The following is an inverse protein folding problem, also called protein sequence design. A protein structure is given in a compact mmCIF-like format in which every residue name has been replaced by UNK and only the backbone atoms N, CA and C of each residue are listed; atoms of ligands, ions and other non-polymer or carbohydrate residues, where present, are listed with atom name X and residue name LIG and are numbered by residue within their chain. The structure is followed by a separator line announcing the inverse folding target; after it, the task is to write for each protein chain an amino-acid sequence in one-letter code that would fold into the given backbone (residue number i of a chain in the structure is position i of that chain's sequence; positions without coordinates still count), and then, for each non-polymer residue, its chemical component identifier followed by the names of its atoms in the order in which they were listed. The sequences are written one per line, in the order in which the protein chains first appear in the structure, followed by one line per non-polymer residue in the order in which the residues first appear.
data_IF_430812047471
#
_entry.id   IF_430812047471
#
_cell.length_a   1.000
_cell.length_b   1.000
_cell.length_c   1.000
_cell.angle_alpha   90.00
_cell.angle_beta   90.00
_cell.angle_gamma   90.00
#
_symmetry.space_group_name_H-M   'P 1'
#
loop_
_entity.id
_entity.type
_entity.pdbx_description
1 polymer ?
#
# COMPACT_ATOMS: atom_id res chain seq x y z
N UNK A 1 -18.75 0.73 -9.75
CA UNK A 1 -19.46 -0.55 -9.20
C UNK A 1 -19.06 -1.65 -9.20
N UNK A 2 -18.09 -2.28 -10.54
CA UNK A 2 -17.65 -3.44 -10.44
C UNK A 2 -16.21 -3.72 -9.40
N UNK A 3 -15.72 -2.49 -8.97
CA UNK A 3 -14.71 -2.43 -8.01
C UNK A 3 -15.51 -2.86 -6.87
N UNK A 4 -16.26 -2.60 -6.27
CA UNK A 4 -17.05 -2.74 -5.01
C UNK A 4 -17.42 -3.95 -5.48
N UNK A 5 -18.27 -4.85 -6.15
CA UNK A 5 -18.72 -5.99 -6.33
C UNK A 5 -17.78 -6.87 -6.25
N UNK A 6 -16.14 -6.67 -7.05
CA UNK A 6 -15.04 -7.82 -6.56
C UNK A 6 -14.34 -7.72 -5.51
N UNK A 7 -14.44 -6.59 -4.70
CA UNK A 7 -14.41 -6.16 -3.12
C UNK A 7 -15.09 -7.26 -2.41
N UNK A 8 -16.22 -7.25 -2.51
CA UNK A 8 -17.02 -8.02 -1.91
C UNK A 8 -17.49 -9.44 -2.29
N UNK A 9 -16.97 -9.51 -3.42
CA UNK A 9 -16.76 -10.90 -3.57
C UNK A 9 -15.51 -11.78 -3.08
N UNK A 10 -14.77 -11.20 -2.82
CA UNK A 10 -12.99 -11.47 -2.00
C UNK A 10 -13.44 -11.42 -0.90
N UNK A 11 -13.55 -10.33 -0.15
CA UNK A 11 -14.10 -10.50 1.10
C UNK A 11 -15.23 -11.68 1.43
N UNK A 12 -16.11 -12.02 0.94
CA UNK A 12 -17.07 -12.43 1.36
C UNK A 12 -16.09 -13.94 1.39
N UNK A 13 -15.22 -14.65 0.42
CA UNK A 13 -15.35 -16.21 -0.10
C UNK A 13 -14.02 -16.49 1.00
N UNK A 14 -13.73 -15.36 2.05
CA UNK A 14 -12.63 -15.37 2.62
C UNK A 14 -13.16 -15.13 4.49
N UNK A 15 -13.62 -16.16 5.10
CA UNK A 15 -13.85 -15.60 6.51
C UNK A 15 -13.23 -15.21 7.02
N UNK A 16 -11.48 -15.50 7.23
CA UNK A 16 -11.01 -14.34 7.98
C UNK A 16 -11.34 -12.68 7.66
N UNK A 17 -11.19 -12.79 6.11
CA UNK A 17 -11.35 -11.03 5.73
C UNK A 17 -12.54 -10.60 6.04
N UNK A 18 -13.77 -11.35 6.34
CA UNK A 18 -14.74 -10.84 6.55
C UNK A 18 -15.23 -10.79 8.53
N UNK A 19 -14.24 -11.21 9.15
CA UNK A 19 -14.34 -10.62 10.45
C UNK A 19 -13.91 -9.18 11.07
N UNK A 20 -13.30 -8.72 10.27
CA UNK A 20 -12.62 -8.17 10.84
C UNK A 20 -13.57 -6.25 10.05
N UNK A 21 -13.37 -5.92 11.12
CA UNK A 21 -14.51 -4.80 11.70
C UNK A 21 -13.74 -3.32 12.51
N UNK A 22 -13.61 -2.21 11.60
CA UNK A 22 -13.22 -0.84 11.90
C UNK A 22 -14.32 0.29 11.95
N UNK A 23 -14.11 0.78 13.06
CA UNK A 23 -14.27 2.21 14.00
C UNK A 23 -14.58 3.30 11.96
N UNK A 24 -15.22 3.92 12.00
CA UNK A 24 -14.81 5.19 10.74
C UNK A 24 -14.08 6.31 11.78
N UNK A 25 -13.48 6.66 10.18
CA UNK A 25 -12.24 7.35 10.83
C UNK A 25 -13.04 9.29 10.44
N UNK A 26 -13.66 10.11 11.59
CA UNK A 26 -14.09 11.36 10.73
C UNK A 26 -13.24 12.13 10.74
N UNK A 27 -11.52 12.29 11.30
CA UNK A 27 -10.01 12.95 11.24
C UNK A 27 -10.12 12.60 10.06
N UNK A 28 -10.22 11.75 8.59
CA UNK A 28 -9.04 11.29 7.91
C UNK A 28 -9.60 12.51 6.65
N UNK A 29 -9.04 13.04 5.97
CA UNK A 29 -9.13 13.68 4.82
C UNK A 29 -9.86 13.31 3.80
N UNK A 30 -10.39 13.27 3.11
CA UNK A 30 -11.72 13.29 1.74
C UNK A 30 -11.07 14.34 0.45
N UNK A 31 -10.36 13.40 -0.36
CA UNK A 31 -10.33 14.56 -1.55
C UNK A 31 -11.40 13.98 -2.61
N UNK A 32 -11.39 15.24 -3.78
CA UNK A 32 -12.72 15.22 -4.60
C UNK A 32 -12.54 13.80 -5.27
N UNK A 33 -11.49 13.26 -5.28
CA UNK A 33 -10.97 12.11 -6.03
C UNK A 33 -11.00 10.50 -5.68
N UNK A 34 -11.58 10.99 -4.35
CA UNK A 34 -11.83 9.82 -3.41
C UNK A 34 -13.34 9.14 -3.59
N UNK A 35 -13.22 8.00 -4.15
CA UNK A 35 -14.70 6.94 -4.15
C UNK A 35 -15.77 6.91 -3.22
N UNK A 36 -16.82 8.12 -3.34
CA UNK A 36 -18.20 7.77 -2.22
C UNK A 36 -18.40 6.57 -1.93
N UNK A 37 -18.38 5.60 -3.01
CA UNK A 37 -19.43 4.73 -3.21
C UNK A 37 -18.67 3.58 -2.65
N UNK A 38 -17.52 3.77 -2.14
CA UNK A 38 -16.75 2.34 -1.58
C UNK A 38 -15.78 2.87 -0.10
N UNK A 39 -16.18 1.98 0.71
CA UNK A 39 -15.48 2.36 2.22
C UNK A 39 -14.37 2.22 2.42
N UNK A 40 -13.06 2.28 1.49
CA UNK A 40 -11.82 1.93 1.42
C UNK A 40 -10.94 1.21 3.00
N UNK A 41 -11.66 2.77 3.80
CA UNK A 41 -11.15 1.80 4.88
C UNK A 41 -11.49 0.97 5.47
N UNK A 42 -12.89 0.31 5.85
CA UNK A 42 -13.17 -0.75 6.15
C UNK A 42 -12.78 -1.99 5.11
N UNK A 43 -12.39 -1.61 4.04
CA UNK A 43 -12.48 -2.49 3.24
C UNK A 43 -10.92 -3.15 2.35
N UNK A 44 -10.25 -2.31 2.93
CA UNK A 44 -9.02 -2.60 2.88
C UNK A 44 -8.05 -3.29 4.41
N UNK A 45 -8.76 -2.64 5.20
CA UNK A 45 -8.48 -3.34 6.91
C UNK A 45 -9.42 -4.77 6.27
N UNK A 46 -10.37 -5.22 5.83
CA UNK A 46 -10.39 -6.52 5.90
C UNK A 46 -9.51 -7.38 4.71
N UNK A 47 -9.15 -6.55 3.81
CA UNK A 47 -8.47 -7.22 2.90
C UNK A 47 -7.19 -7.32 3.05
N UNK A 48 -6.22 -6.62 4.04
CA UNK A 48 -5.50 -6.88 4.91
C UNK A 48 -4.98 -6.96 6.32
N UNK A 49 -6.39 -8.08 6.33
CA UNK A 49 -6.32 -9.18 7.68
C UNK A 49 -6.13 -8.03 8.97
N UNK A 50 -6.94 -6.92 9.44
CA UNK A 50 -6.73 -6.42 10.31
C UNK A 50 -5.48 -5.10 10.44
N UNK A 51 -4.76 -5.50 9.20
CA UNK A 51 -3.71 -3.90 9.22
C UNK A 51 -4.49 -2.98 8.89
N UNK A 52 -4.49 -1.74 9.61
CA UNK A 52 -4.78 -0.39 9.31
C UNK A 52 -4.35 0.27 8.93
N UNK A 53 -4.20 0.42 7.45
CA UNK A 53 -3.03 1.53 6.62
C UNK A 53 -3.67 2.65 6.28
N UNK A 54 -4.61 3.14 7.04
CA UNK A 54 -5.22 4.69 7.03
C UNK A 54 -5.06 5.11 8.30
N UNK A 55 -4.21 4.57 9.68
CA UNK A 55 -3.89 4.72 10.54
C UNK A 55 -2.85 5.39 11.02
N UNK A 56 -2.00 5.04 9.46
CA UNK A 56 -0.87 5.71 9.48
C UNK A 56 -0.78 7.20 8.96
N UNK A 57 0.08 7.73 9.15
CA UNK A 57 -0.15 9.55 8.79
C UNK A 57 0.62 9.80 7.11
N UNK A 58 -0.02 10.66 6.64
CA UNK A 58 0.41 10.15 4.82
C UNK A 58 0.10 9.26 4.38
N UNK A 59 -0.25 8.48 4.57
CA UNK A 59 -1.59 7.57 3.87
C UNK A 59 -3.02 8.07 3.66
N UNK A 60 -2.87 8.19 2.19
CA UNK A 60 -4.28 8.55 1.84
C UNK A 60 -4.89 6.93 1.14
N UNK A 61 -6.34 7.59 0.61
CA UNK A 61 -7.35 6.55 0.15
C UNK A 61 -6.46 5.95 -1.02
N UNK A 62 -6.29 7.05 -2.31
CA UNK A 62 -5.74 6.55 -3.40
C UNK A 62 -4.05 5.92 -2.80
N UNK A 63 -3.25 6.15 -1.86
CA UNK A 63 -2.10 5.36 -1.77
C UNK A 63 -2.60 3.91 -0.97
N UNK A 64 -3.78 3.34 -0.71
CA UNK A 64 -4.38 2.75 -0.13
C UNK A 64 -4.40 1.80 -1.47
N UNK A 65 -5.79 2.53 -2.30
CA UNK A 65 -6.21 1.90 -3.30
C UNK A 65 -4.71 1.54 -4.43
N UNK A 66 -3.34 1.62 -4.81
CA UNK A 66 -2.38 1.83 -5.42
C UNK A 66 -2.04 0.52 -4.65
N UNK A 67 -1.96 0.73 -3.41
CA UNK A 67 -1.38 -0.79 -2.55
C UNK A 67 -2.19 -1.96 -2.97
N UNK A 68 -3.69 -1.83 -2.76
CA UNK A 68 -4.40 -2.89 -3.22
C UNK A 68 -4.75 -3.67 -4.57
N UNK A 69 -4.31 -2.49 -5.69
CA UNK A 69 -4.19 -2.82 -7.14
C UNK A 69 -3.16 -3.98 -7.30
N UNK A 70 -1.52 -3.06 -6.88
CA UNK A 70 -0.43 -3.33 -6.79
C UNK A 70 0.17 -4.52 -6.46
N UNK A 71 -0.36 -5.29 -5.30
CA UNK A 71 -0.02 -5.86 -4.18
C UNK A 71 -0.58 -7.63 -4.61
N UNK A 72 -1.90 -7.17 -4.73
CA UNK A 72 -3.48 -8.23 -5.15
C UNK A 72 -3.61 -8.83 -3.60
N UNK A 73 -4.22 -10.16 -3.82
CA UNK A 73 -4.66 -10.53 -2.88
C UNK A 73 -4.17 -11.31 -1.70
N UNK A 74 -2.95 -11.42 -1.89
CA UNK A 74 -2.21 -12.05 -1.04
C UNK A 74 -1.00 -11.06 -0.32
N UNK A 75 -1.92 -9.90 -0.31
CA UNK A 75 -1.02 -8.42 0.03
C UNK A 75 0.18 -8.66 0.79
N UNK A 76 0.88 -7.92 1.54
CA UNK A 76 2.25 -8.15 2.08
C UNK A 76 2.30 -9.32 1.81
N UNK A 77 1.73 -10.07 2.27
CA UNK A 77 2.36 -11.80 2.97
C UNK A 77 2.96 -12.46 1.89
N UNK A 78 2.94 -12.18 0.63
CA UNK A 78 3.21 -12.41 -0.61
C UNK A 78 5.04 -12.27 -0.72
N UNK A 79 5.47 -11.38 -0.25
CA UNK A 79 7.03 -11.10 0.53
C UNK A 79 7.83 -11.57 1.33
N UNK A 80 8.55 -12.55 1.18
CA UNK A 80 9.05 -13.69 1.84
C UNK A 80 9.82 -12.84 3.39
N UNK A 81 10.51 -11.26 2.73
CA UNK A 81 10.89 -10.41 3.69
C UNK A 81 10.97 -8.69 2.94
N UNK A 82 11.18 -8.09 3.61
CA UNK A 82 11.34 -6.69 3.80
C UNK A 82 12.00 -6.21 2.75
N UNK A 83 13.60 -6.53 2.74
CA UNK A 83 14.13 -6.84 1.30
C UNK A 83 13.91 -6.86 0.02
N UNK A 84 12.46 -8.19 0.00
CA UNK A 84 11.93 -8.48 -1.47
C UNK A 84 10.91 -7.15 -1.66
N UNK A 85 10.54 -6.66 -0.94
CA UNK A 85 9.59 -5.64 -1.27
C UNK A 85 10.33 -4.54 -1.93
N UNK A 86 11.18 -4.55 -0.86
CA UNK A 86 11.92 -3.12 -1.69
C UNK A 86 12.74 -2.85 -2.40
N UNK A 87 12.87 -4.63 -3.11
CA UNK A 87 13.58 -4.60 -4.49
C UNK A 87 12.46 -4.59 -5.26
N UNK A 88 11.99 -5.33 -5.30
CA UNK A 88 10.31 -5.49 -5.96
C UNK A 88 9.30 -4.13 -5.87
N UNK A 89 9.75 -3.03 -5.50
CA UNK A 89 9.39 -1.70 -5.43
C UNK A 89 10.55 -0.78 -6.14
N UNK A 90 11.91 -1.41 -6.43
CA UNK A 90 12.72 -0.75 -6.96
C UNK A 90 13.63 0.19 -6.11
N UNK A 91 13.55 0.18 -4.56
CA UNK A 91 13.94 1.05 -3.79
C UNK A 91 15.32 1.16 -3.60
N UNK A 92 15.51 -0.14 -3.50
CA UNK A 92 16.70 -0.78 -3.36
C UNK A 92 18.14 -0.64 -5.00
N UNK A 93 18.86 -0.76 -4.35
CA UNK A 93 20.15 -0.88 -5.54
C UNK A 93 19.90 -2.23 -6.12
N UNK A 94 20.01 -2.59 -7.63
CA UNK A 94 20.24 -3.77 -8.25
C UNK A 94 21.59 -3.90 -8.33
N UNK A 95 22.38 -4.81 -7.87
CA UNK A 95 23.60 -5.36 -7.84
C UNK A 95 24.04 -6.49 -9.14
N UNK A 96 24.27 -6.06 -9.74
CA UNK A 96 24.37 -6.50 -10.87
C UNK A 96 26.05 -7.35 -11.43
N UNK A 97 26.26 -8.99 -11.25
CA UNK A 97 27.31 -9.23 -11.30
C UNK A 97 27.41 -10.25 -12.56
N UNK A 98 28.58 -9.94 -12.90
CA UNK A 98 28.95 -11.25 -14.14
C UNK A 98 30.54 -11.52 -13.88
N UNK A 99 30.78 -13.02 -14.25
CA UNK A 99 32.61 -12.79 -14.26
C UNK A 99 33.20 -12.63 -13.26
N UNK A 100 32.69 -12.14 -11.49
CA UNK A 100 33.44 -11.35 -10.76
C UNK A 100 33.46 -10.29 -10.61
N UNK A 101 32.94 -9.65 -12.08
CA UNK A 101 32.92 -8.26 -11.91
C UNK A 101 31.74 -7.14 -11.60
N UNK A 102 31.86 -6.02 -11.24
CA UNK A 102 29.87 -5.55 -10.74
C UNK A 102 29.72 -4.52 -12.00
N UNK A 103 28.93 -4.73 -12.53
CA UNK A 103 28.52 -4.67 -14.00
C UNK A 103 27.51 -3.05 -13.78
N UNK A 104 26.69 -3.48 -12.54
CA UNK A 104 25.69 -2.25 -11.87
C UNK A 104 25.50 -2.62 -10.96
N UNK A 105 25.60 -1.01 -9.88
CA UNK A 105 25.15 -1.02 -8.56
C UNK A 105 23.65 0.06 -8.45
N UNK A 106 23.27 0.52 -9.55
CA UNK A 106 22.27 1.69 -9.75
C UNK A 106 21.06 1.43 -9.07
N UNK A 107 20.10 2.63 -8.67
CA UNK A 107 19.22 2.05 -8.63
C UNK A 107 17.94 2.33 -9.98
N UNK A 108 17.07 1.19 -10.18
CA UNK A 108 16.79 1.35 -11.35
C UNK A 108 15.78 2.61 -11.64
N UNK A 109 15.40 3.00 -12.87
CA UNK A 109 15.09 4.23 -13.28
C UNK A 109 13.30 4.61 -13.50
N UNK A 110 13.19 3.26 -13.72
CA UNK A 110 11.74 3.08 -14.09
C UNK A 110 11.49 2.64 -12.58
N UNK A 111 10.26 2.95 -12.38
CA UNK A 111 9.24 3.25 -10.65
C UNK A 111 8.04 2.21 -11.20
N UNK A 112 7.74 1.48 -10.14
CA UNK A 112 6.52 1.34 -9.83
C UNK A 112 5.59 1.89 -9.38
N UNK A 113 4.42 2.68 -9.77
CA UNK A 113 3.10 3.13 -9.51
C UNK A 113 3.11 3.31 -7.62
N UNK A 114 3.10 2.24 -7.52
CA UNK A 114 3.22 1.66 -6.25
C UNK A 114 4.61 2.55 -5.32
N UNK A 115 5.66 2.55 -5.60
CA UNK A 115 6.52 3.47 -5.42
C UNK A 115 6.48 4.73 -4.85
N UNK A 116 5.76 5.43 -6.10
CA UNK A 116 5.44 7.10 -6.29
C UNK A 116 4.34 7.16 -5.12
N UNK A 117 3.16 6.31 -5.28
CA UNK A 117 2.24 6.61 -3.94
C UNK A 117 2.92 6.55 -2.74
N UNK A 118 3.75 5.95 -2.47
CA UNK A 118 4.63 5.50 -0.95
C UNK A 118 5.52 6.56 -1.00
N UNK A 119 6.35 7.29 -1.88
CA UNK A 119 7.06 8.63 -2.03
C UNK A 119 6.67 9.63 -1.70
N UNK A 120 5.24 9.57 -2.10
CA UNK A 120 3.79 10.77 -2.12
C UNK A 120 3.54 11.00 -0.44
N UNK A 121 2.98 9.77 -0.23
CA UNK A 121 3.08 9.44 1.17
C UNK A 121 3.85 9.94 2.62
N UNK A 122 5.42 9.97 2.04
CA UNK A 122 6.61 9.83 3.05
C UNK A 122 6.56 11.34 2.70
N UNK A 123 6.54 11.96 1.56
CA UNK A 123 6.26 13.35 1.67
C UNK A 123 5.61 14.34 2.67
N UNK A 124 4.34 13.81 2.56
CA UNK A 124 3.17 14.13 3.17
C UNK A 124 3.76 14.10 4.94
N UNK A 125 4.67 13.21 5.13
CA UNK A 125 4.51 13.50 6.63
C UNK A 125 5.46 14.06 7.00
N UNK A 126 6.43 14.04 5.76
CA UNK A 126 7.57 15.28 5.92
C UNK A 126 7.55 16.46 6.32
N UNK A 127 6.08 16.83 5.54
CA UNK A 127 5.33 17.82 5.57
C UNK A 127 4.68 18.35 6.74
N UNK A 128 4.00 17.44 7.40
CA UNK A 128 4.13 17.50 8.88
C UNK A 128 4.35 18.38 9.95
N UNK A 129 4.14 19.17 10.65
CA UNK A 129 4.64 20.43 11.28
C UNK A 129 4.58 18.96 12.80
N UNK A 130 3.30 18.81 13.16
CA UNK A 130 3.38 17.81 14.46
C UNK A 130 3.34 16.34 13.92
N UNK A 131 4.84 15.72 13.87
CA UNK A 131 4.40 14.06 13.62
C UNK A 131 4.47 13.37 15.12
N UNK A 132 3.88 12.63 15.56
CA UNK A 132 4.10 11.75 16.37
C UNK A 132 5.21 10.67 16.26
N UNK A 133 6.18 10.73 16.96
CA UNK A 133 7.59 10.43 16.82
C UNK A 133 7.36 8.77 16.68
N UNK A 134 7.73 7.90 15.40
CA UNK A 134 7.78 6.78 15.43
C UNK A 134 8.37 6.05 16.50
#
# INVERSE_FOLDING_TARGET
MEIDNMLKQIINSDDNKRQHHLEPKPHKRVNKNTSKHIDLNLRSYQMFEGTDLLAIEGMGYSTVLELMSEVGLEGIRKFKTAKHVARWLRLAPNKKVSGGKVLSNKVPKRSNRLKIALCHAANAIGNLKDSIPL
#
